data_IF_287468817265
#
_entry.id   IF_287468817265
#
_cell.length_a   1.000
_cell.length_b   1.000
_cell.length_c   1.000
_cell.angle_alpha   90.00
_cell.angle_beta   90.00
_cell.angle_gamma   90.00
#
_symmetry.space_group_name_H-M   'P 1'
#
loop_
_entity.id
_entity.type
_entity.pdbx_description
1 polymer ?
2 polymer ?
3 non-polymer ?
4 non-polymer ?
5 water ?
#
# COMPACT_ATOMS: atom_id res chain seq x y z
N UNK A 3 12.21 -20.46 -4.39
CA UNK A 3 11.10 -20.95 -5.26
C UNK A 3 11.02 -20.16 -6.57
N UNK A 4 10.18 -19.12 -6.58
CA UNK A 4 10.00 -18.29 -7.76
C UNK A 4 10.57 -16.89 -7.52
N UNK A 5 10.74 -16.13 -8.61
CA UNK A 5 11.29 -14.77 -8.53
C UNK A 5 10.31 -13.86 -7.78
N UNK A 6 10.83 -12.89 -7.04
CA UNK A 6 9.99 -11.96 -6.30
C UNK A 6 10.43 -10.51 -6.47
N UNK A 7 9.47 -9.60 -6.35
CA UNK A 7 9.73 -8.17 -6.47
C UNK A 7 8.77 -7.40 -5.54
N UNK A 8 8.98 -6.09 -5.45
CA UNK A 8 8.16 -5.26 -4.61
C UNK A 8 7.76 -3.98 -5.31
N UNK A 9 6.53 -3.55 -5.07
CA UNK A 9 5.98 -2.31 -5.63
C UNK A 9 5.65 -1.42 -4.45
N UNK A 10 5.60 -0.12 -4.67
CA UNK A 10 5.27 0.80 -3.61
C UNK A 10 4.14 1.66 -4.09
N UNK A 11 3.00 1.57 -3.42
CA UNK A 11 1.81 2.33 -3.77
C UNK A 11 1.55 3.45 -2.75
N UNK A 12 1.28 4.66 -3.21
CA UNK A 12 0.99 5.76 -2.30
C UNK A 12 -0.48 6.12 -2.49
N UNK A 13 -1.33 5.88 -1.50
CA UNK A 13 -2.75 6.23 -1.66
C UNK A 13 -2.94 7.61 -1.10
N UNK A 14 -3.52 8.51 -1.91
CA UNK A 14 -3.74 9.89 -1.49
C UNK A 14 -5.21 10.26 -1.58
N UNK A 15 -5.54 11.48 -1.17
CA UNK A 15 -6.92 11.92 -1.21
C UNK A 15 -7.38 12.61 0.07
N UNK A 16 -8.35 13.50 -0.06
CA UNK A 16 -8.87 14.24 1.09
C UNK A 16 -9.33 13.36 2.25
N UNK A 17 -9.23 13.90 3.46
CA UNK A 17 -9.65 13.19 4.65
C UNK A 17 -11.14 12.83 4.59
N UNK A 18 -11.44 11.54 4.59
CA UNK A 18 -12.82 11.11 4.57
C UNK A 18 -13.19 10.12 3.49
N UNK A 19 -12.61 10.35 2.31
CA UNK A 19 -12.85 9.55 1.13
C UNK A 19 -12.84 8.04 1.26
N UNK A 20 -12.05 7.50 2.19
CA UNK A 20 -12.02 6.05 2.37
C UNK A 20 -10.70 5.36 2.09
N UNK A 21 -9.60 6.11 2.04
CA UNK A 21 -8.28 5.55 1.80
C UNK A 21 -7.97 4.45 2.80
N UNK A 22 -8.03 4.76 4.09
CA UNK A 22 -7.75 3.74 5.08
C UNK A 22 -8.71 2.55 4.89
N UNK A 23 -9.98 2.83 4.67
CA UNK A 23 -10.92 1.75 4.51
C UNK A 23 -10.68 0.93 3.25
N UNK A 24 -10.24 1.58 2.18
CA UNK A 24 -9.99 0.84 0.96
C UNK A 24 -8.80 -0.10 1.18
N UNK A 25 -7.74 0.42 1.79
CA UNK A 25 -6.56 -0.40 2.06
C UNK A 25 -6.86 -1.59 2.92
N UNK A 26 -7.54 -1.39 4.05
CA UNK A 26 -7.85 -2.52 4.93
C UNK A 26 -8.68 -3.55 4.23
N UNK A 27 -9.67 -3.07 3.49
CA UNK A 27 -10.56 -3.96 2.78
C UNK A 27 -9.73 -4.88 1.90
N UNK A 28 -8.80 -4.31 1.15
CA UNK A 28 -7.96 -5.10 0.27
C UNK A 28 -6.99 -6.00 0.98
N UNK A 29 -6.24 -5.45 1.94
CA UNK A 29 -5.24 -6.23 2.65
C UNK A 29 -5.74 -7.26 3.63
N UNK A 30 -6.75 -6.93 4.41
CA UNK A 30 -7.27 -7.87 5.40
C UNK A 30 -8.71 -8.26 5.17
N UNK A 31 -9.27 -7.79 4.07
CA UNK A 31 -10.64 -8.12 3.76
C UNK A 31 -11.55 -7.71 4.91
N UNK A 32 -11.21 -6.60 5.57
CA UNK A 32 -11.98 -6.11 6.69
C UNK A 32 -12.41 -4.65 6.52
N UNK A 33 -13.50 -4.30 7.17
CA UNK A 33 -14.05 -2.95 7.11
C UNK A 33 -14.59 -2.57 8.48
N UNK A 34 -14.81 -1.28 8.71
CA UNK A 34 -15.32 -0.81 9.99
C UNK A 34 -15.98 0.55 9.81
N UNK A 35 -17.19 0.71 10.35
CA UNK A 35 -17.89 1.97 10.25
C UNK A 35 -17.23 2.95 11.17
N UNK A 36 -16.64 2.42 12.22
CA UNK A 36 -15.93 3.23 13.20
C UNK A 36 -14.73 3.88 12.52
N UNK A 37 -14.84 5.19 12.27
CA UNK A 37 -13.78 5.98 11.63
C UNK A 37 -12.57 6.07 12.59
N UNK A 38 -11.46 6.64 12.14
CA UNK A 38 -10.28 6.77 13.01
C UNK A 38 -9.15 7.53 12.35
N UNK A 39 -9.41 8.80 12.04
CA UNK A 39 -8.45 9.70 11.40
C UNK A 39 -7.01 9.20 11.37
N UNK A 40 -6.50 9.03 10.16
CA UNK A 40 -5.15 8.56 9.97
C UNK A 40 -4.20 9.75 10.08
N UNK A 41 -3.19 9.62 10.94
CA UNK A 41 -2.22 10.69 11.11
C UNK A 41 -0.88 10.24 10.56
N UNK A 42 -0.07 11.21 10.15
CA UNK A 42 1.25 10.91 9.62
C UNK A 42 1.25 10.15 8.30
N UNK A 43 1.59 8.87 8.37
CA UNK A 43 1.64 8.01 7.20
C UNK A 43 2.14 6.64 7.63
N UNK A 44 1.45 5.60 7.22
CA UNK A 44 1.81 4.24 7.57
C UNK A 44 1.64 3.39 6.32
N UNK A 45 2.05 2.12 6.38
CA UNK A 45 1.92 1.22 5.23
C UNK A 45 1.72 -0.25 5.59
N UNK A 46 1.30 -1.03 4.61
CA UNK A 46 1.09 -2.46 4.77
C UNK A 46 1.76 -3.16 3.60
N UNK A 47 1.79 -4.48 3.63
CA UNK A 47 2.38 -5.25 2.55
C UNK A 47 1.50 -6.46 2.29
N UNK A 48 1.30 -6.75 1.01
CA UNK A 48 0.50 -7.90 0.62
C UNK A 48 1.18 -8.53 -0.58
N UNK A 49 1.16 -9.85 -0.64
CA UNK A 49 1.75 -10.58 -1.75
C UNK A 49 0.68 -11.30 -2.56
N UNK A 50 0.69 -11.09 -3.87
CA UNK A 50 -0.26 -11.73 -4.77
C UNK A 50 0.45 -12.04 -6.08
N UNK A 51 -0.12 -12.95 -6.87
CA UNK A 51 0.43 -13.34 -8.16
C UNK A 51 0.12 -12.32 -9.22
N UNK A 52 1.09 -12.06 -10.09
CA UNK A 52 0.93 -11.12 -11.18
C UNK A 52 1.66 -11.69 -12.38
N UNK A 53 1.04 -12.70 -13.00
CA UNK A 53 1.59 -13.36 -14.18
C UNK A 53 2.89 -14.08 -13.84
N UNK A 54 2.79 -15.21 -13.14
CA UNK A 54 3.98 -15.97 -12.78
C UNK A 54 5.04 -15.17 -12.04
N UNK A 55 4.71 -13.94 -11.67
CA UNK A 55 5.64 -13.13 -10.89
C UNK A 55 4.99 -13.04 -9.54
N UNK A 56 5.81 -13.04 -8.49
CA UNK A 56 5.28 -12.92 -7.14
C UNK A 56 5.57 -11.51 -6.64
N UNK A 57 4.57 -10.65 -6.67
CA UNK A 57 4.76 -9.27 -6.25
C UNK A 57 4.24 -8.95 -4.86
N UNK A 58 5.09 -8.27 -4.10
CA UNK A 58 4.72 -7.85 -2.76
C UNK A 58 4.45 -6.36 -2.89
N UNK A 59 3.23 -5.96 -2.58
CA UNK A 59 2.87 -4.57 -2.66
C UNK A 59 3.02 -3.87 -1.32
N UNK A 60 3.79 -2.79 -1.29
CA UNK A 60 3.96 -2.01 -0.09
C UNK A 60 2.95 -0.88 -0.22
N UNK A 61 1.84 -0.98 0.50
CA UNK A 61 0.80 0.01 0.40
C UNK A 61 0.86 1.04 1.52
N UNK A 62 1.08 2.30 1.14
CA UNK A 62 1.15 3.40 2.09
C UNK A 62 -0.18 4.10 2.19
N UNK A 63 -0.64 4.27 3.43
CA UNK A 63 -1.89 4.98 3.70
C UNK A 63 -1.38 6.33 4.20
N UNK A 64 -2.03 7.41 3.80
CA UNK A 64 -1.58 8.71 4.24
C UNK A 64 -2.66 9.47 4.98
N UNK A 65 -2.30 10.66 5.44
CA UNK A 65 -3.25 11.47 6.19
C UNK A 65 -3.89 12.47 5.24
N UNK A 66 -5.22 12.55 5.29
CA UNK A 66 -5.94 13.46 4.44
C UNK A 66 -6.15 14.77 5.15
N UNK A 67 -6.08 14.71 6.48
CA UNK A 67 -6.24 15.90 7.31
C UNK A 67 -4.97 16.71 7.33
N UNK A 68 -5.04 17.89 6.71
CA UNK A 68 -3.92 18.82 6.62
C UNK A 68 -3.14 19.00 7.92
N UNK A 69 -3.86 19.05 9.03
CA UNK A 69 -3.23 19.22 10.34
C UNK A 69 -2.68 17.89 10.88
N UNK A 70 -2.13 17.07 10.00
CA UNK A 70 -1.56 15.77 10.35
C UNK A 70 -0.68 15.30 9.21
N UNK A 71 -0.75 16.00 8.09
CA UNK A 71 0.04 15.68 6.91
C UNK A 71 1.51 16.02 7.14
N UNK A 72 1.93 15.86 8.39
CA UNK A 72 3.27 16.14 8.86
C UNK A 72 4.42 15.72 7.93
N UNK A 73 5.07 14.63 8.28
CA UNK A 73 6.20 14.07 7.54
C UNK A 73 6.26 14.42 6.06
N UNK A 74 5.51 13.67 5.24
CA UNK A 74 5.54 13.88 3.81
C UNK A 74 6.98 13.62 3.42
N UNK A 75 7.74 13.25 4.44
CA UNK A 75 9.17 12.97 4.35
C UNK A 75 9.49 12.03 3.20
N UNK A 76 9.42 12.58 1.99
CA UNK A 76 9.72 11.85 0.78
C UNK A 76 9.62 10.34 0.91
N UNK A 77 8.59 9.87 1.58
CA UNK A 77 8.43 8.43 1.68
C UNK A 77 7.72 8.10 0.38
N UNK A 78 7.72 9.08 -0.51
CA UNK A 78 7.11 9.00 -1.83
C UNK A 78 8.11 8.51 -2.87
N UNK A 79 9.40 8.78 -2.64
CA UNK A 79 10.46 8.40 -3.58
C UNK A 79 10.31 7.03 -4.23
N UNK A 80 9.94 6.04 -3.46
CA UNK A 80 9.79 4.73 -4.05
C UNK A 80 8.65 4.71 -5.07
N UNK A 81 7.44 4.98 -4.57
CA UNK A 81 6.20 5.00 -5.36
C UNK A 81 6.29 4.59 -6.82
N UNK A 82 5.82 3.39 -7.13
CA UNK A 82 5.81 2.88 -8.49
C UNK A 82 4.44 3.20 -9.08
N UNK A 83 3.54 3.64 -8.20
CA UNK A 83 2.18 3.98 -8.57
C UNK A 83 1.56 4.81 -7.46
N UNK A 84 0.62 5.69 -7.83
CA UNK A 84 -0.07 6.55 -6.89
C UNK A 84 -1.58 6.43 -7.08
N UNK A 85 -2.29 6.17 -5.98
CA UNK A 85 -3.72 6.02 -6.04
C UNK A 85 -4.41 7.26 -5.53
N UNK A 86 -5.11 7.96 -6.42
CA UNK A 86 -5.85 9.16 -6.08
C UNK A 86 -7.26 8.71 -5.71
N UNK A 87 -7.61 8.82 -4.42
CA UNK A 87 -8.93 8.40 -3.92
C UNK A 87 -9.86 9.54 -3.48
N UNK A 88 -11.13 9.51 -3.87
CA UNK A 88 -12.08 10.55 -3.45
C UNK A 88 -13.45 10.00 -3.04
N UNK A 89 -14.24 10.85 -2.38
CA UNK A 89 -15.58 10.49 -1.90
C UNK A 89 -16.66 10.88 -2.90
N UNK A 90 -17.11 9.90 -3.69
CA UNK A 90 -18.11 10.14 -4.73
C UNK A 90 -19.32 11.00 -4.32
N UNK A 91 -19.71 10.90 -3.05
CA UNK A 91 -20.84 11.66 -2.55
C UNK A 91 -20.38 13.05 -2.14
N UNK A 92 -19.06 13.20 -1.99
CA UNK A 92 -18.48 14.49 -1.60
C UNK A 92 -17.74 15.11 -2.78
N UNK A 93 -18.41 16.02 -3.51
CA UNK A 93 -17.85 16.70 -4.68
C UNK A 93 -16.48 17.38 -4.52
N UNK A 94 -16.27 18.07 -3.41
CA UNK A 94 -14.98 18.74 -3.17
C UNK A 94 -13.81 17.79 -3.27
N UNK A 95 -13.96 16.58 -2.73
CA UNK A 95 -12.92 15.59 -2.75
C UNK A 95 -12.54 15.22 -4.18
N UNK A 96 -13.43 15.51 -5.12
CA UNK A 96 -13.17 15.24 -6.51
C UNK A 96 -12.56 16.51 -7.10
N UNK A 97 -13.02 17.64 -6.62
CA UNK A 97 -12.52 18.91 -7.11
C UNK A 97 -11.02 18.99 -6.94
N UNK A 98 -10.57 18.70 -5.72
CA UNK A 98 -9.16 18.76 -5.35
C UNK A 98 -8.29 17.61 -5.82
N UNK A 99 -8.74 16.82 -6.78
CA UNK A 99 -7.91 15.71 -7.25
C UNK A 99 -6.62 16.24 -7.85
N UNK A 100 -6.70 17.34 -8.58
CA UNK A 100 -5.50 17.89 -9.17
C UNK A 100 -4.50 18.28 -8.08
N UNK A 101 -5.00 18.77 -6.95
CA UNK A 101 -4.09 19.15 -5.86
C UNK A 101 -3.15 17.99 -5.55
N UNK A 102 -3.73 16.83 -5.29
CA UNK A 102 -2.99 15.62 -4.97
C UNK A 102 -2.08 15.05 -6.05
N UNK A 103 -2.61 14.81 -7.24
CA UNK A 103 -1.80 14.26 -8.31
C UNK A 103 -0.61 15.17 -8.57
N UNK A 104 -0.86 16.48 -8.59
CA UNK A 104 0.22 17.44 -8.81
C UNK A 104 1.23 17.25 -7.67
N UNK A 105 0.74 17.52 -6.47
CA UNK A 105 1.55 17.38 -5.26
C UNK A 105 2.41 16.14 -5.34
N UNK A 106 1.83 15.03 -5.78
CA UNK A 106 2.59 13.78 -5.88
C UNK A 106 3.80 13.96 -6.77
N UNK A 107 3.55 14.29 -8.03
CA UNK A 107 4.63 14.48 -9.00
C UNK A 107 5.75 15.37 -8.45
N UNK A 108 5.37 16.50 -7.86
CA UNK A 108 6.35 17.44 -7.32
C UNK A 108 7.24 16.76 -6.27
N UNK A 109 6.63 15.97 -5.41
CA UNK A 109 7.39 15.27 -4.37
C UNK A 109 8.12 14.10 -4.99
N UNK A 110 7.39 13.06 -5.34
CA UNK A 110 7.98 11.88 -5.93
C UNK A 110 8.96 12.25 -7.03
N UNK A 111 8.48 13.01 -8.01
CA UNK A 111 9.30 13.42 -9.14
C UNK A 111 9.89 12.19 -9.84
N UNK A 112 9.03 11.35 -10.43
CA UNK A 112 9.47 10.14 -11.13
C UNK A 112 9.86 10.37 -12.60
N UNK A 113 10.89 9.67 -13.06
CA UNK A 113 11.34 9.77 -14.45
C UNK A 113 10.15 9.40 -15.32
N UNK A 114 9.97 10.15 -16.41
CA UNK A 114 8.85 9.91 -17.32
C UNK A 114 7.52 10.17 -16.62
N UNK A 115 7.33 11.43 -16.16
CA UNK A 115 6.11 11.84 -15.46
C UNK A 115 4.84 11.61 -16.27
N UNK A 116 4.95 11.77 -17.59
CA UNK A 116 3.77 11.60 -18.45
C UNK A 116 3.31 10.17 -18.61
N UNK A 117 3.86 9.25 -17.82
CA UNK A 117 3.46 7.86 -17.94
C UNK A 117 3.35 7.10 -16.63
N UNK A 118 3.63 7.80 -15.54
CA UNK A 118 3.56 7.26 -14.20
C UNK A 118 2.19 6.72 -13.86
N UNK A 119 2.11 5.47 -13.41
CA UNK A 119 0.85 4.83 -13.04
C UNK A 119 -0.01 5.58 -12.03
N UNK A 120 -1.26 5.88 -12.41
CA UNK A 120 -2.20 6.56 -11.52
C UNK A 120 -3.55 5.84 -11.52
N UNK A 121 -4.09 5.53 -10.36
CA UNK A 121 -5.40 4.90 -10.32
C UNK A 121 -6.33 5.73 -9.45
N UNK A 122 -7.46 6.11 -10.05
CA UNK A 122 -8.47 6.93 -9.40
C UNK A 122 -9.65 6.12 -8.90
N UNK A 123 -9.85 6.14 -7.59
CA UNK A 123 -10.94 5.38 -7.00
C UNK A 123 -12.03 6.31 -6.50
N UNK A 124 -13.26 6.08 -7.00
CA UNK A 124 -14.40 6.88 -6.60
C UNK A 124 -15.10 6.07 -5.55
N UNK A 125 -14.78 6.35 -4.29
CA UNK A 125 -15.33 5.59 -3.19
C UNK A 125 -16.71 5.91 -2.67
N UNK A 126 -17.23 4.98 -1.87
CA UNK A 126 -18.51 5.10 -1.22
C UNK A 126 -19.73 5.03 -2.12
N UNK A 127 -19.57 4.51 -3.33
CA UNK A 127 -20.71 4.43 -4.22
C UNK A 127 -21.90 3.68 -3.61
N UNK A 128 -21.69 3.07 -2.45
CA UNK A 128 -22.78 2.33 -1.81
C UNK A 128 -23.76 3.23 -1.04
N UNK A 129 -23.69 4.53 -1.28
CA UNK A 129 -24.59 5.47 -0.62
C UNK A 129 -25.52 6.05 -1.69
N UNK A 130 -26.81 6.16 -1.39
CA UNK A 130 -27.79 6.70 -2.34
C UNK A 130 -27.36 8.07 -2.85
N UNK A 131 -27.02 8.94 -1.91
CA UNK A 131 -26.56 10.28 -2.21
C UNK A 131 -25.36 10.14 -3.15
N UNK A 132 -25.22 11.04 -4.10
CA UNK A 132 -24.11 10.96 -5.04
C UNK A 132 -24.02 12.27 -5.83
N UNK A 133 -22.95 13.02 -5.60
CA UNK A 133 -22.76 14.31 -6.25
C UNK A 133 -21.83 14.31 -7.45
N UNK A 134 -21.00 13.28 -7.59
CA UNK A 134 -20.08 13.22 -8.74
C UNK A 134 -20.48 12.08 -9.67
N UNK A 135 -20.59 12.38 -10.96
CA UNK A 135 -21.00 11.38 -11.94
C UNK A 135 -19.85 10.58 -12.50
N UNK A 136 -20.08 9.27 -12.65
CA UNK A 136 -19.08 8.35 -13.18
C UNK A 136 -18.46 8.91 -14.45
N UNK A 137 -19.32 9.34 -15.36
CA UNK A 137 -18.88 9.90 -16.62
C UNK A 137 -17.94 11.08 -16.36
N UNK A 138 -18.34 11.94 -15.43
CA UNK A 138 -17.51 13.08 -15.09
C UNK A 138 -16.11 12.65 -14.70
N UNK A 139 -16.05 11.78 -13.68
CA UNK A 139 -14.79 11.25 -13.17
C UNK A 139 -14.04 10.56 -14.29
N UNK A 140 -14.78 9.83 -15.12
CA UNK A 140 -14.21 9.14 -16.27
C UNK A 140 -13.62 10.16 -17.20
N UNK A 141 -14.44 11.10 -17.62
CA UNK A 141 -14.01 12.13 -18.53
C UNK A 141 -12.71 12.76 -18.04
N UNK A 142 -12.56 12.86 -16.72
CA UNK A 142 -11.37 13.45 -16.11
C UNK A 142 -10.14 12.55 -16.17
N UNK A 143 -10.29 11.29 -15.77
CA UNK A 143 -9.17 10.35 -15.77
C UNK A 143 -8.54 10.25 -17.15
N UNK A 144 -9.37 9.92 -18.13
CA UNK A 144 -8.89 9.81 -19.50
C UNK A 144 -8.16 11.10 -19.83
N UNK A 145 -8.82 12.21 -19.55
CA UNK A 145 -8.31 13.54 -19.82
C UNK A 145 -6.91 13.76 -19.33
N UNK A 146 -6.51 13.02 -18.31
CA UNK A 146 -5.16 13.16 -17.81
C UNK A 146 -4.37 12.37 -18.84
N UNK A 147 -3.70 11.29 -18.45
CA UNK A 147 -2.99 10.51 -19.46
C UNK A 147 -3.65 9.14 -19.48
N UNK A 148 -4.95 9.20 -19.74
CA UNK A 148 -5.82 8.04 -19.78
C UNK A 148 -5.51 7.06 -18.67
N UNK A 149 -5.68 7.50 -17.43
CA UNK A 149 -5.45 6.66 -16.27
C UNK A 149 -6.76 5.96 -15.93
N UNK A 150 -6.68 4.72 -15.41
CA UNK A 150 -7.91 4.01 -15.09
C UNK A 150 -8.66 4.64 -13.92
N UNK A 151 -9.97 4.43 -13.90
CA UNK A 151 -10.83 4.93 -12.85
C UNK A 151 -11.73 3.77 -12.41
N UNK A 152 -11.93 3.63 -11.11
CA UNK A 152 -12.78 2.57 -10.59
C UNK A 152 -13.72 3.14 -9.55
N UNK A 153 -15.02 2.84 -9.68
CA UNK A 153 -15.96 3.28 -8.67
C UNK A 153 -15.83 2.16 -7.65
N UNK A 154 -15.60 2.52 -6.40
CA UNK A 154 -15.40 1.51 -5.39
C UNK A 154 -16.31 1.70 -4.19
N UNK A 155 -16.31 0.71 -3.32
CA UNK A 155 -17.08 0.76 -2.10
C UNK A 155 -16.35 -0.02 -1.02
N UNK A 156 -15.38 0.63 -0.38
CA UNK A 156 -14.61 0.02 0.69
C UNK A 156 -15.54 -0.72 1.65
N UNK A 157 -16.78 -0.26 1.74
CA UNK A 157 -17.75 -0.87 2.64
C UNK A 157 -18.25 -2.23 2.17
N UNK A 158 -18.76 -2.30 0.94
CA UNK A 158 -19.25 -3.56 0.41
C UNK A 158 -18.23 -4.17 -0.53
N UNK A 159 -16.97 -3.80 -0.34
CA UNK A 159 -15.86 -4.28 -1.16
C UNK A 159 -16.12 -4.36 -2.67
N UNK A 160 -16.51 -3.24 -3.27
CA UNK A 160 -16.78 -3.22 -4.71
C UNK A 160 -15.50 -2.78 -5.42
N UNK A 161 -15.01 -3.63 -6.31
CA UNK A 161 -13.81 -3.34 -7.07
C UNK A 161 -12.55 -3.09 -6.25
N UNK A 162 -12.57 -3.44 -4.97
CA UNK A 162 -11.39 -3.26 -4.15
C UNK A 162 -10.31 -4.19 -4.66
N UNK A 163 -10.59 -5.49 -4.73
CA UNK A 163 -9.60 -6.42 -5.23
C UNK A 163 -9.25 -5.99 -6.64
N UNK A 164 -10.29 -5.74 -7.43
CA UNK A 164 -10.09 -5.33 -8.80
C UNK A 164 -9.26 -4.05 -8.98
N UNK A 165 -9.48 -3.06 -8.12
CA UNK A 165 -8.73 -1.83 -8.24
C UNK A 165 -7.26 -2.11 -8.08
N UNK A 166 -6.89 -2.72 -6.96
CA UNK A 166 -5.50 -3.06 -6.68
C UNK A 166 -4.84 -3.99 -7.68
N UNK A 167 -5.64 -4.72 -8.45
CA UNK A 167 -5.08 -5.62 -9.45
C UNK A 167 -4.44 -4.79 -10.55
N UNK A 168 -5.18 -3.77 -10.96
CA UNK A 168 -4.75 -2.86 -12.01
C UNK A 168 -3.63 -1.98 -11.45
N UNK A 169 -3.77 -1.65 -10.18
CA UNK A 169 -2.78 -0.85 -9.50
C UNK A 169 -1.47 -1.62 -9.57
N UNK A 170 -1.57 -2.93 -9.43
CA UNK A 170 -0.41 -3.81 -9.46
C UNK A 170 0.20 -3.93 -10.86
N UNK A 171 -0.65 -4.04 -11.87
CA UNK A 171 -0.20 -4.20 -13.25
C UNK A 171 0.38 -3.00 -13.96
N UNK A 172 -0.07 -1.80 -13.58
CA UNK A 172 0.42 -0.61 -14.24
C UNK A 172 1.73 -0.19 -13.64
N UNK A 173 1.87 -0.42 -12.35
CA UNK A 173 3.10 -0.05 -11.65
C UNK A 173 4.19 -0.97 -12.14
N UNK A 174 3.79 -2.22 -12.38
CA UNK A 174 4.69 -3.26 -12.82
C UNK A 174 5.10 -3.07 -14.26
N UNK A 175 4.15 -2.66 -15.08
CA UNK A 175 4.42 -2.44 -16.50
C UNK A 175 5.24 -1.18 -16.67
N UNK A 176 5.79 -0.68 -15.58
CA UNK A 176 6.61 0.52 -15.66
C UNK A 176 8.07 0.25 -15.35
N UNK A 177 8.41 -1.04 -15.21
CA UNK A 177 9.78 -1.48 -14.96
C UNK A 177 10.46 -0.96 -13.70
N UNK A 178 9.78 -0.13 -12.93
CA UNK A 178 10.39 0.43 -11.71
C UNK A 178 10.47 -0.48 -10.50
N UNK A 179 9.69 -1.56 -10.52
CA UNK A 179 9.67 -2.50 -9.41
C UNK A 179 11.09 -2.95 -9.01
N UNK A 180 11.29 -3.15 -7.72
CA UNK A 180 12.58 -3.58 -7.19
C UNK A 180 12.58 -5.10 -7.02
N UNK A 181 13.72 -5.72 -7.30
CA UNK A 181 13.81 -7.16 -7.16
C UNK A 181 13.76 -7.44 -5.68
N UNK A 182 13.71 -8.72 -5.32
CA UNK A 182 13.63 -9.10 -3.92
C UNK A 182 14.90 -9.89 -3.59
N UNK A 183 14.73 -11.04 -2.94
CA UNK A 183 15.88 -11.87 -2.61
C UNK A 183 15.90 -13.17 -3.42
N UNK A 184 16.62 -13.12 -4.54
CA UNK A 184 16.78 -14.27 -5.43
C UNK A 184 18.21 -14.29 -5.94
N UNK A 185 19.08 -15.00 -5.23
CA UNK A 185 20.50 -15.10 -5.59
C UNK A 185 20.75 -15.75 -6.94
N UNK B 1 0.40 16.27 20.05
CA UNK B 1 0.97 17.61 19.70
C UNK B 1 2.49 17.54 19.73
N UNK B 2 3.01 16.61 20.54
CA UNK B 2 4.45 16.40 20.70
C UNK B 2 5.24 16.63 19.42
N UNK B 3 6.08 17.67 19.48
CA UNK B 3 6.93 18.09 18.37
C UNK B 3 7.84 16.97 17.88
N UNK B 4 8.26 16.09 18.78
CA UNK B 4 9.14 14.99 18.38
C UNK B 4 8.36 13.89 17.66
N UNK B 5 7.05 14.09 17.53
CA UNK B 5 6.16 13.13 16.86
C UNK B 5 6.75 12.59 15.54
N UNK B 6 7.32 13.48 14.75
CA UNK B 6 7.89 13.07 13.47
C UNK B 6 9.08 12.16 13.67
N UNK B 7 9.33 11.79 14.93
CA UNK B 7 10.43 10.90 15.28
C UNK B 7 9.92 9.47 15.49
N UNK B 8 9.17 9.23 16.55
CA UNK B 8 8.67 7.87 16.79
C UNK B 8 8.05 7.29 15.53
N UNK B 9 7.24 8.11 14.85
CA UNK B 9 6.57 7.69 13.62
C UNK B 9 7.58 7.24 12.59
N UNK B 10 8.43 8.19 12.19
CA UNK B 10 9.45 7.94 11.19
C UNK B 10 10.26 6.69 11.50
N UNK B 11 10.41 6.38 12.79
CA UNK B 11 11.15 5.19 13.18
C UNK B 11 10.18 4.01 13.06
N UNK B 12 8.94 4.22 13.47
CA UNK B 12 7.96 3.16 13.36
C UNK B 12 7.99 2.61 11.95
N UNK B 13 8.07 3.51 10.98
CA UNK B 13 8.10 3.11 9.57
C UNK B 13 9.35 2.31 9.27
N UNK B 14 10.49 2.90 9.60
CA UNK B 14 11.75 2.24 9.35
C UNK B 14 11.75 0.84 9.90
N UNK B 15 11.41 0.68 11.16
CA UNK B 15 11.36 -0.65 11.75
C UNK B 15 10.33 -1.57 11.10
N UNK B 16 9.16 -1.05 10.76
CA UNK B 16 8.16 -1.89 10.12
C UNK B 16 8.80 -2.44 8.86
N UNK B 17 9.48 -1.56 8.13
CA UNK B 17 10.13 -1.96 6.89
C UNK B 17 11.18 -3.04 7.13
N UNK B 18 12.06 -2.83 8.09
CA UNK B 18 13.10 -3.80 8.42
C UNK B 18 12.44 -5.13 8.67
N UNK B 19 11.47 -5.15 9.59
CA UNK B 19 10.77 -6.38 9.92
C UNK B 19 10.24 -7.10 8.68
N UNK B 20 9.89 -6.36 7.65
CA UNK B 20 9.42 -7.00 6.43
C UNK B 20 10.60 -7.69 5.74
N UNK B 21 11.68 -6.94 5.57
CA UNK B 21 12.89 -7.43 4.90
C UNK B 21 13.53 -8.58 5.62
N UNK B 22 13.72 -8.45 6.92
CA UNK B 22 14.31 -9.55 7.66
C UNK B 22 13.48 -10.80 7.42
N UNK B 23 12.16 -10.64 7.37
CA UNK B 23 11.27 -11.76 7.11
C UNK B 23 11.66 -12.42 5.79
N UNK B 24 12.02 -11.61 4.81
CA UNK B 24 12.43 -12.15 3.52
C UNK B 24 13.71 -12.94 3.75
N UNK B 25 14.79 -12.22 4.04
CA UNK B 25 16.07 -12.83 4.29
C UNK B 25 15.96 -14.19 4.98
N UNK B 26 15.08 -14.30 5.96
CA UNK B 26 14.94 -15.57 6.66
C UNK B 26 14.48 -16.67 5.70
N UNK B 27 13.24 -16.57 5.25
CA UNK B 27 12.67 -17.55 4.35
C UNK B 27 13.64 -17.79 3.19
N UNK B 28 14.44 -16.79 2.89
CA UNK B 28 15.45 -16.91 1.85
C UNK B 28 16.43 -17.96 2.36
N UNK B 29 17.19 -17.60 3.40
CA UNK B 29 18.15 -18.51 4.00
C UNK B 29 17.54 -19.84 4.34
N UNK B 30 16.35 -19.80 4.92
CA UNK B 30 15.63 -21.01 5.30
C UNK B 30 15.44 -21.93 4.09
N UNK B 31 15.38 -21.32 2.92
CA UNK B 31 15.20 -22.08 1.69
C UNK B 31 16.58 -22.46 1.26
N UNK B 32 17.46 -21.46 1.22
CA UNK B 32 18.84 -21.70 0.81
C UNK B 32 19.45 -22.78 1.68
N UNK B 33 18.75 -23.13 2.75
CA UNK B 33 19.20 -24.18 3.65
C UNK B 33 18.95 -25.51 2.98
N UNK B 34 17.69 -25.78 2.67
CA UNK B 34 17.35 -27.04 2.01
C UNK B 34 17.57 -27.01 0.49
N UNK B 35 18.55 -26.22 0.05
CA UNK B 35 18.88 -26.15 -1.36
C UNK B 35 19.70 -27.42 -1.60
N UNK B 36 20.64 -27.38 -2.55
CA UNK B 36 21.46 -28.57 -2.76
C UNK B 36 22.33 -28.59 -1.52
N UNK B 37 22.29 -27.46 -0.80
CA UNK B 37 22.99 -27.25 0.47
C UNK B 37 22.22 -28.15 1.43
N UNK B 38 21.43 -29.02 0.80
CA UNK B 38 20.57 -30.03 1.40
C UNK B 38 20.59 -30.27 2.90
N UNK B 39 19.47 -30.80 3.38
CA UNK B 39 19.21 -31.16 4.77
C UNK B 39 17.74 -31.45 4.92
N UNK B 40 17.39 -32.44 5.75
CA UNK B 40 16.02 -32.87 6.01
C UNK B 40 14.92 -31.84 5.79
N UNK B 41 13.74 -32.34 5.44
CA UNK B 41 12.56 -31.54 5.14
C UNK B 41 11.82 -31.23 6.43
N UNK B 42 10.72 -31.97 6.65
CA UNK B 42 9.84 -31.82 7.81
C UNK B 42 10.55 -31.27 9.05
N UNK B 43 11.85 -31.57 9.20
CA UNK B 43 12.65 -31.08 10.32
C UNK B 43 12.85 -29.57 10.21
N UNK B 44 13.47 -29.14 9.12
CA UNK B 44 13.71 -27.72 8.87
C UNK B 44 12.43 -26.94 9.18
N UNK B 45 11.31 -27.64 9.13
CA UNK B 45 10.01 -27.06 9.43
C UNK B 45 9.85 -26.95 10.94
N UNK B 46 10.24 -28.01 11.63
CA UNK B 46 10.17 -28.03 13.08
C UNK B 46 11.12 -26.97 13.62
N UNK B 47 12.27 -26.81 12.96
CA UNK B 47 13.23 -25.78 13.39
C UNK B 47 12.45 -24.49 13.45
N UNK B 48 11.68 -24.22 12.39
CA UNK B 48 10.84 -23.04 12.34
C UNK B 48 9.92 -23.07 13.54
N UNK B 49 9.15 -24.14 13.63
CA UNK B 49 8.21 -24.28 14.72
C UNK B 49 8.96 -24.16 16.05
N UNK B 50 10.28 -24.32 15.99
CA UNK B 50 11.12 -24.22 17.19
C UNK B 50 11.42 -22.76 17.51
N UNK B 51 11.96 -22.06 16.52
CA UNK B 51 12.27 -20.66 16.67
C UNK B 51 10.98 -19.92 17.00
N UNK B 52 10.05 -19.87 16.04
CA UNK B 52 8.77 -19.19 16.24
C UNK B 52 8.26 -19.47 17.65
N UNK B 53 8.57 -20.67 18.15
CA UNK B 53 8.18 -21.10 19.50
C UNK B 53 8.97 -20.34 20.56
N UNK B 54 10.30 -20.35 20.43
CA UNK B 54 11.22 -19.67 21.34
C UNK B 54 10.97 -18.18 21.24
N UNK B 55 10.77 -17.71 20.01
CA UNK B 55 10.51 -16.32 19.75
C UNK B 55 9.45 -15.84 20.72
N UNK B 56 8.25 -16.38 20.64
CA UNK B 56 7.18 -15.98 21.54
C UNK B 56 7.72 -15.70 22.94
N UNK B 57 8.42 -16.69 23.49
CA UNK B 57 9.01 -16.61 24.82
C UNK B 57 9.79 -15.33 25.02
N UNK B 58 10.99 -15.29 24.46
CA UNK B 58 11.87 -14.13 24.59
C UNK B 58 11.15 -12.81 24.33
N UNK B 59 10.56 -12.65 23.15
CA UNK B 59 9.84 -11.43 22.82
C UNK B 59 8.93 -11.00 23.95
N UNK B 60 8.18 -11.96 24.47
CA UNK B 60 7.24 -11.70 25.55
C UNK B 60 7.88 -10.96 26.72
N UNK B 61 8.95 -11.54 27.28
CA UNK B 61 9.63 -10.92 28.40
C UNK B 61 10.31 -9.62 27.98
N UNK B 62 10.53 -9.44 26.68
CA UNK B 62 11.16 -8.22 26.22
C UNK B 62 10.18 -7.06 26.35
N UNK B 63 8.93 -7.32 25.98
CA UNK B 63 7.90 -6.28 26.03
C UNK B 63 7.08 -6.34 27.28
N UNK B 64 7.41 -7.27 28.16
CA UNK B 64 6.67 -7.40 29.41
C UNK B 64 5.25 -7.91 29.27
N UNK B 65 4.98 -8.65 28.21
CA UNK B 65 3.63 -9.18 28.01
C UNK B 65 3.29 -10.13 29.17
X LIG C 1 -6.19 7.23 5.85
X LIG D 1 -8.02 9.86 6.61
X LIG D 1 -7.67 8.81 7.63
X LIG D 1 -6.87 10.70 6.12
X LIG D 1 -9.09 10.78 7.17
X LIG D 1 -8.60 9.07 5.33
X LIG D 1 -10.07 8.52 5.24
X LIG D 1 -10.45 7.90 3.98
X LIG D 1 -10.95 9.60 5.57
X LIG D 1 -10.31 7.51 6.37
X LIG D 1 -10.98 6.07 6.54
X LIG D 1 -10.62 5.65 7.93
X LIG D 1 -10.60 5.19 5.40
X LIG D 1 -12.53 6.34 6.67
X LIG D 1 -13.43 7.02 5.85
X LIG D 1 -14.81 6.93 6.57
X LIG D 1 -15.88 6.65 5.64
X LIG D 1 -14.96 5.82 7.65
X LIG D 1 -15.77 6.25 8.74
X LIG D 1 -15.55 4.68 6.89
X LIG D 1 -16.40 3.90 7.73
X LIG D 1 -16.35 5.31 5.80
X LIG D 1 -16.23 4.66 4.48
X LIG D 1 -15.06 4.39 3.81
X LIG D 1 -15.24 3.81 2.67
X LIG D 1 -16.62 3.68 2.57
X LIG D 1 -17.44 3.12 1.54
X LIG D 1 -17.11 2.60 0.47
X LIG D 1 -18.81 3.20 1.84
X LIG D 1 -19.32 3.75 3.00
X LIG D 1 -20.66 3.74 3.10
X LIG D 1 -18.58 4.28 3.96
X LIG D 1 -17.23 4.21 3.68
#
# INVERSE_FOLDING_TARGET
>A
MTSRKKVLLKVIILGDSGVGKTSLMNQYVNKKFSNQYKATIGADFLTKEVMVDDRLVTMQIWDTAGLERFQSLGVAFYRGADCCVLVFDVTAPNTFKTLDSWRDEFLIQASPRDPENFPFVVLGNKIDLENRQVATKRAQAWCYSKNNIPYFETSAKEAINVEQAFQTIARNALKQETEVELYNEFPEPIKLDKNDRAKASAESCSC
>B
SREEFEQILQERNELKAKVFLLKEELAYFQRELLTDHRVPSLLLEAMKVAVRKQRKKIKAKMLGT
>C hetero
1 MG MG
>D hetero
1 GTP PG O1G O2G O3G O3B PB O1B O2B O3A PA O1A O2A O5' C5' C4' O4' C3' O3' C2' O2' C1' N9 C8 N7 C5 C6 O6 N1 C2 N2 N3 C4
#
